data_IF_797374284339
#
_entry.id   IF_797374284339
#
_cell.length_a   1.000
_cell.length_b   1.000
_cell.length_c   1.000
_cell.angle_alpha   90.00
_cell.angle_beta   90.00
_cell.angle_gamma   90.00
#
_symmetry.space_group_name_H-M   'P 1'
#
loop_
_entity.id
_entity.type
_entity.pdbx_description
1 polymer ?
#
# COMPACT_ATOMS: atom_id res chain seq x y z
N UNK A 1 11.66 15.25 16.94
CA UNK A 1 12.86 14.49 17.26
C UNK A 1 12.32 13.31 17.32
N UNK A 2 13.21 12.45 16.37
CA UNK A 2 13.16 11.02 16.11
C UNK A 2 14.28 10.26 17.22
N UNK A 3 13.63 9.73 18.16
CA UNK A 3 14.73 9.37 19.65
C UNK A 3 15.08 7.89 18.79
N UNK A 4 14.02 7.08 18.54
CA UNK A 4 14.32 5.44 18.28
C UNK A 4 14.71 5.75 17.01
N UNK A 5 15.94 5.18 16.69
CA UNK A 5 17.01 4.93 15.06
C UNK A 5 17.06 3.64 14.83
N UNK A 6 17.10 3.07 14.01
CA UNK A 6 17.31 2.27 13.34
C UNK A 6 18.83 1.95 13.46
N UNK A 7 19.11 0.72 13.92
CA UNK A 7 20.66 -0.12 13.83
C UNK A 7 21.13 -0.04 11.96
N UNK A 8 20.07 -1.02 11.60
CA UNK A 8 20.31 -0.93 9.97
C UNK A 8 19.97 -0.52 8.87
N UNK A 9 19.34 0.92 9.00
CA UNK A 9 19.21 1.61 8.15
C UNK A 9 19.12 3.13 8.64
N UNK A 10 19.01 3.87 8.04
CA UNK A 10 18.55 5.18 8.57
C UNK A 10 16.96 5.92 8.82
N UNK A 11 16.20 4.37 8.90
CA UNK A 11 14.85 5.20 9.43
C UNK A 11 14.83 5.53 10.78
N UNK A 12 14.16 6.57 11.21
CA UNK A 12 14.03 6.97 12.85
C UNK A 12 12.25 7.23 12.82
N UNK A 13 11.89 7.03 13.87
CA UNK A 13 10.80 6.95 14.71
C UNK A 13 10.66 7.89 15.75
N UNK A 14 9.44 8.30 16.02
CA UNK A 14 9.45 8.75 17.55
C UNK A 14 8.29 8.09 18.96
N UNK A 15 8.10 6.72 18.18
CA UNK A 15 7.51 5.56 18.84
C UNK A 15 8.49 4.24 18.88
N UNK A 16 8.89 3.51 20.15
CA UNK A 16 9.42 2.29 20.37
C UNK A 16 8.88 0.97 19.75
N UNK A 17 7.58 1.29 19.73
CA UNK A 17 6.49 0.15 19.15
C UNK A 17 6.76 0.08 17.29
N UNK A 18 6.85 1.39 17.32
CA UNK A 18 7.12 2.23 14.71
C UNK A 18 8.24 1.67 15.19
N UNK A 19 9.47 1.51 15.91
CA UNK A 19 10.82 1.09 15.54
C UNK A 19 10.86 -0.57 16.02
N UNK A 20 10.26 -0.95 16.60
CA UNK A 20 10.22 -3.02 17.00
C UNK A 20 9.60 -3.39 15.65
N UNK A 21 8.36 -2.84 14.94
CA UNK A 21 7.94 -2.78 13.94
C UNK A 21 8.70 -2.82 12.78
N UNK A 22 8.87 -1.97 12.35
CA UNK A 22 10.14 -1.45 11.31
C UNK A 22 11.30 -2.45 11.21
N UNK A 23 11.73 -3.35 12.62
CA UNK A 23 12.79 -4.25 13.03
C UNK A 23 12.17 -4.90 12.25
N UNK A 24 11.47 -5.88 11.70
CA UNK A 24 10.66 -6.90 11.53
C UNK A 24 10.30 -6.85 9.79
N UNK A 25 10.93 -5.92 9.11
CA UNK A 25 11.38 -5.36 7.63
C UNK A 25 12.90 -6.47 7.23
N UNK A 26 13.90 -5.92 8.25
CA UNK A 26 15.13 -6.77 8.23
C UNK A 26 15.45 -8.16 8.97
N UNK A 27 14.26 -8.22 9.61
CA UNK A 27 14.07 -10.05 9.95
C UNK A 27 13.24 -10.66 8.38
N UNK A 28 14.34 -11.93 8.28
CA UNK A 28 13.36 -12.79 7.60
C UNK A 28 12.56 -13.62 8.60
N UNK A 29 12.93 -13.77 9.75
CA UNK A 29 11.53 -14.52 10.99
C UNK A 29 10.80 -14.39 10.76
N UNK A 30 9.45 -14.91 9.91
CA UNK A 30 8.28 -14.53 10.08
C UNK A 30 7.52 -15.22 11.40
N UNK A 31 7.53 -14.82 12.55
CA UNK A 31 7.10 -14.75 13.85
C UNK A 31 5.62 -15.30 13.95
N UNK A 32 4.57 -14.69 12.72
CA UNK A 32 3.29 -15.24 13.25
C UNK A 32 2.47 -15.69 12.05
N UNK A 33 1.88 -16.94 12.70
CA UNK A 33 1.45 -17.76 11.88
C UNK A 33 0.47 -17.80 11.71
N UNK A 34 -0.92 -18.07 10.40
CA UNK A 34 -2.02 -18.40 10.31
C UNK A 34 -2.50 -19.51 10.65
N UNK A 35 -3.30 -19.82 11.83
CA UNK A 35 -3.52 -21.61 12.42
C UNK A 35 -4.32 -22.15 10.77
N UNK A 36 -5.08 -21.54 10.37
CA UNK A 36 -5.31 -22.67 9.46
C UNK A 36 -5.00 -22.79 7.77
N UNK A 37 -3.97 -21.47 7.78
CA UNK A 37 -3.13 -22.16 6.17
C UNK A 37 -1.53 -22.07 6.49
N UNK A 38 -1.33 -22.26 7.97
CA UNK A 38 0.33 -22.41 7.78
C UNK A 38 1.16 -21.05 7.12
N UNK A 39 0.78 -19.90 6.80
CA UNK A 39 1.30 -19.22 6.05
C UNK A 39 1.75 -18.03 7.26
N UNK A 40 2.87 -17.80 7.28
CA UNK A 40 3.84 -16.87 7.89
C UNK A 40 3.86 -15.33 7.78
N UNK A 41 3.76 -14.54 8.92
CA UNK A 41 3.57 -13.03 8.61
C UNK A 41 4.36 -11.92 9.83
N UNK A 42 5.47 -10.82 8.52
CA UNK A 42 5.89 -10.47 9.79
C UNK A 42 5.37 -9.37 10.98
N UNK A 43 4.08 -9.50 11.04
CA UNK A 43 3.46 -8.65 11.84
C UNK A 43 1.81 -8.80 12.46
N UNK A 44 1.58 -8.99 13.73
CA UNK A 44 0.20 -9.37 14.24
C UNK A 44 -0.73 -8.22 13.10
N UNK A 45 -0.30 -7.50 12.97
CA UNK A 45 -1.58 -6.44 12.23
C UNK A 45 -2.12 -6.97 10.64
N UNK A 46 -0.04 -7.49 9.80
CA UNK A 46 -0.74 -7.99 8.67
C UNK A 46 -1.31 -9.72 8.97
N UNK A 47 -0.96 -10.54 9.84
CA UNK A 47 -1.47 -11.30 9.72
C UNK A 47 -3.11 -11.61 10.34
N UNK A 48 -3.91 -10.08 11.33
CA UNK A 48 -5.16 -10.09 11.58
C UNK A 48 -6.04 -9.74 10.41
N UNK A 49 -5.31 -8.82 9.32
CA UNK A 49 -5.37 -8.67 8.06
C UNK A 49 -5.71 -10.07 6.67
N UNK A 50 -4.80 -10.89 7.08
CA UNK A 50 -5.11 -12.16 6.53
C UNK A 50 -5.96 -13.00 7.09
N UNK A 51 -6.42 -13.07 8.57
CA UNK A 51 -7.17 -13.67 8.92
C UNK A 51 -8.88 -13.79 8.77
N UNK A 52 -8.68 -12.20 8.23
CA UNK A 52 -10.22 -11.81 7.36
C UNK A 52 -10.38 -12.45 6.26
N UNK A 53 -9.15 -13.37 5.41
CA UNK A 53 -9.46 -14.17 4.13
C UNK A 53 -10.21 -14.93 4.07
N UNK A 54 -10.16 -15.53 5.25
CA UNK A 54 -10.53 -16.74 5.92
C UNK A 54 -11.76 -17.04 6.62
N UNK A 55 -11.93 -16.34 7.07
CA UNK A 55 -13.74 -15.70 8.10
C UNK A 55 -14.80 -15.88 7.03
N UNK A 56 -15.91 -16.39 6.90
CA UNK A 56 -17.12 -16.49 6.05
C UNK A 56 -17.79 -14.82 5.97
N UNK A 57 -18.04 -14.53 6.92
CA UNK A 57 -18.49 -12.91 7.05
C UNK A 57 -17.25 -11.85 6.20
N UNK A 58 -16.63 -12.70 5.38
CA UNK A 58 -15.09 -11.68 5.02
C UNK A 58 -15.87 -10.41 4.60
N UNK A 59 -15.79 -9.13 5.36
CA UNK A 59 -15.90 -7.46 5.30
C UNK A 59 -14.79 -7.19 4.39
N UNK A 60 -14.94 -7.62 2.74
CA UNK A 60 -13.73 -7.50 1.87
C UNK A 60 -14.79 -6.06 1.20
N UNK A 61 -13.48 -5.11 0.84
CA UNK A 61 -14.03 -3.82 0.37
C UNK A 61 -14.34 -4.92 -1.43
N UNK A 62 -15.38 -3.91 -1.77
CA UNK A 62 -15.74 -4.83 -3.49
C UNK A 62 -15.41 -3.68 -3.76
N UNK A 63 -14.91 -3.86 -4.91
CA UNK A 63 -14.80 -3.05 -6.21
C UNK A 63 -16.21 -2.62 -7.00
N UNK A 64 -16.52 -1.42 -7.41
CA UNK A 64 -17.70 -1.64 -8.19
C UNK A 64 -17.38 -1.49 -9.49
N UNK A 65 -16.46 -1.65 -9.93
CA UNK A 65 -16.21 -1.44 -11.63
C UNK A 65 -15.68 -2.85 -11.88
N UNK A 66 -15.38 -4.28 -10.91
CA UNK A 66 -15.11 -4.88 -11.71
C UNK A 66 -15.10 -6.26 -10.27
N UNK A 67 -14.70 -7.35 -10.36
CA UNK A 67 -14.62 -8.28 -9.31
C UNK A 67 -13.34 -8.42 -8.21
N UNK A 68 -13.05 -7.31 -8.42
CA UNK A 68 -11.66 -7.09 -7.51
C UNK A 68 -12.23 -7.35 -6.08
N UNK A 69 -12.02 -7.94 -5.17
CA UNK A 69 -11.86 -7.63 -3.83
C UNK A 69 -10.62 -7.25 -2.49
N UNK A 70 -11.01 -6.30 -2.13
CA UNK A 70 -10.20 -6.35 -0.91
C UNK A 70 -9.99 -6.31 0.15
N UNK A 71 -8.93 -6.90 1.35
CA UNK A 71 -9.21 -7.55 2.79
C UNK A 71 -9.01 -5.54 3.59
N UNK A 72 -8.42 -4.37 3.34
CA UNK A 72 -8.32 -3.32 3.37
C UNK A 72 -8.81 -2.23 2.38
N UNK A 73 -9.82 -1.03 3.11
CA UNK A 73 -10.08 0.07 2.82
C UNK A 73 -8.93 0.76 1.65
N UNK A 74 -7.67 1.31 2.18
CA UNK A 74 -6.77 1.98 1.31
C UNK A 74 -6.28 0.75 0.07
N UNK A 75 -6.23 -0.84 0.16
CA UNK A 75 -6.17 -1.57 -0.86
C UNK A 75 -7.29 -1.81 -1.72
N UNK A 76 -8.56 -1.04 -1.60
CA UNK A 76 -9.37 -0.92 -2.30
C UNK A 76 -9.24 0.48 -3.51
N UNK A 77 -9.09 1.40 -2.28
CA UNK A 77 -8.52 3.00 -2.94
C UNK A 77 -7.66 3.00 -3.99
N UNK A 78 -6.57 2.02 -3.65
CA UNK A 78 -5.47 2.43 -4.68
C UNK A 78 -5.67 1.78 -5.91
N UNK A 79 -6.66 0.28 -5.79
CA UNK A 79 -7.37 -0.47 -6.73
C UNK A 79 -8.22 0.17 -7.97
N UNK A 80 -9.23 1.31 -7.20
CA UNK A 80 -9.78 2.35 -8.05
C UNK A 80 -9.10 2.95 -8.71
N UNK A 81 -7.67 3.24 -8.37
CA UNK A 81 -6.43 4.27 -9.14
C UNK A 81 -6.58 3.88 -10.28
N UNK A 82 -6.67 2.69 -10.89
CA UNK A 82 -6.36 1.50 -11.99
C UNK A 82 -7.75 1.62 -12.68
N UNK A 83 -8.85 1.84 -12.43
CA UNK A 83 -9.75 2.29 -13.22
C UNK A 83 -10.22 3.83 -13.55
N UNK A 84 -9.08 4.48 -12.85
CA UNK A 84 -8.66 6.04 -13.41
C UNK A 84 -7.98 5.82 -14.55
N UNK A 85 -8.40 6.32 -16.06
CA UNK A 85 -7.68 6.95 -16.81
C UNK A 85 -6.69 7.88 -16.14
N UNK A 86 -7.10 8.58 -15.20
CA UNK A 86 -5.93 9.50 -15.03
C UNK A 86 -4.94 9.15 -14.26
N UNK A 87 -3.65 9.65 -15.18
CA UNK A 87 -1.91 9.08 -14.57
C UNK A 87 -1.57 9.86 -14.17
N UNK A 88 -1.59 10.37 -12.58
CA UNK A 88 -1.11 11.26 -11.94
C UNK A 88 0.23 11.59 -11.52
N UNK A 89 1.17 10.45 -11.89
CA UNK A 89 2.42 10.69 -11.61
C UNK A 89 3.03 10.00 -13.29
N UNK A 90 3.91 10.97 -13.06
CA UNK A 90 4.66 11.55 -14.57
C UNK A 90 6.14 11.64 -14.67
N UNK A 91 6.72 10.79 -14.91
CA UNK A 91 8.13 10.62 -15.06
C UNK A 91 8.76 12.51 -15.84
N UNK A 92 10.18 13.06 -14.85
CA UNK A 92 10.17 14.53 -15.56
C UNK A 92 11.11 14.15 -16.99
N UNK A 93 11.65 12.69 -16.81
CA UNK A 93 12.31 12.84 -18.14
C UNK A 93 11.95 11.53 -19.01
N UNK A 94 11.34 11.21 -18.82
CA UNK A 94 10.47 10.43 -20.10
C UNK A 94 8.92 10.89 -20.41
N UNK A 95 8.44 10.20 -21.24
CA UNK A 95 6.80 10.32 -21.60
C UNK A 95 5.80 9.50 -20.45
N UNK A 96 6.72 8.42 -19.78
CA UNK A 96 6.10 7.70 -19.26
C UNK A 96 5.16 8.51 -17.76
N UNK A 97 4.39 7.74 -17.95
CA UNK A 97 3.10 8.16 -16.65
C UNK A 97 2.35 7.21 -16.03
N UNK A 98 1.66 6.79 -15.15
CA UNK A 98 1.09 5.97 -14.44
C UNK A 98 0.36 6.69 -13.07
N UNK A 99 -0.75 5.35 -12.66
CA UNK A 99 -2.07 5.87 -11.59
C UNK A 99 -0.77 5.43 -10.17
N UNK A 100 0.25 5.06 -10.19
CA UNK A 100 0.57 4.10 -9.28
C UNK A 100 1.61 4.95 -8.85
N UNK A 101 2.10 5.41 -7.56
CA UNK A 101 3.65 6.23 -7.36
C UNK A 101 4.62 5.03 -7.37
N UNK A 102 4.22 4.27 -6.93
CA UNK A 102 5.25 2.71 -6.83
C UNK A 102 5.60 2.45 -8.29
N UNK A 103 4.75 2.54 -9.50
CA UNK A 103 5.43 2.32 -10.80
C UNK A 103 5.90 3.27 -11.45
N UNK A 104 5.43 4.58 -10.48
CA UNK A 104 6.64 5.64 -11.07
C UNK A 104 8.19 4.89 -10.49
N UNK A 105 8.79 5.27 -8.92
CA UNK A 105 9.41 4.67 -8.67
C UNK A 105 10.20 3.75 -9.25
N UNK A 106 9.22 2.69 -9.42
CA UNK A 106 10.05 1.45 -10.19
C UNK A 106 10.33 1.32 -11.31
N UNK A 107 9.54 2.68 -12.15
CA UNK A 107 10.21 2.96 -13.70
C UNK A 107 11.70 3.59 -13.25
N UNK A 108 11.44 4.63 -12.42
CA UNK A 108 12.61 5.57 -12.49
C UNK A 108 13.97 4.84 -11.96
N UNK A 109 13.59 3.48 -11.12
CA UNK A 109 15.01 3.03 -10.78
C UNK A 109 15.57 2.08 -11.99
N UNK A 110 14.52 1.92 -13.08
CA UNK A 110 14.93 0.94 -14.03
C UNK A 110 15.70 1.81 -15.23
N UNK A 111 15.41 2.90 -15.51
CA UNK A 111 15.50 3.74 -16.80
C UNK A 111 15.83 4.58 -16.44
N UNK A 112 15.90 5.64 -15.43
CA UNK A 112 16.59 6.80 -14.90
C UNK A 112 17.13 6.73 -13.78
N UNK A 113 18.60 5.61 -13.22
CA UNK A 113 19.20 4.95 -12.45
C UNK A 113 20.31 6.47 -11.99
N UNK A 114 20.66 7.26 -12.95
CA UNK A 114 21.93 8.14 -12.40
C UNK A 114 21.28 9.45 -12.46
N UNK A 115 19.84 9.37 -12.25
CA UNK A 115 19.10 10.85 -11.37
C UNK A 115 18.57 11.35 -10.57
N UNK A 116 17.85 12.28 -9.90
CA UNK A 116 16.92 11.80 -9.18
C UNK A 116 15.89 11.73 -9.28
N UNK A 117 15.16 10.85 -8.05
CA UNK A 117 13.80 10.77 -8.64
C UNK A 117 12.79 12.26 -8.56
N UNK A 118 11.83 12.65 -9.49
CA UNK A 118 11.05 13.48 -10.04
C UNK A 118 9.97 13.15 -10.24
N UNK A 119 8.80 13.34 -9.73
CA UNK A 119 7.39 13.34 -10.22
C UNK A 119 6.79 14.41 -10.34
N UNK A 120 6.95 14.79 -12.07
CA UNK A 120 6.38 16.32 -12.37
C UNK A 120 4.62 15.82 -12.73
N UNK A 121 4.30 15.28 -11.95
CA UNK A 121 2.64 15.32 -12.04
C UNK A 121 2.03 15.66 -10.56
N UNK A 122 1.04 16.38 -10.84
CA UNK A 122 0.22 17.10 -9.30
C UNK A 122 -0.38 15.77 -8.82
N UNK A 123 0.16 15.51 -7.45
CA UNK A 123 -0.74 14.34 -6.84
C UNK A 123 -1.66 14.86 -6.00
N UNK A 124 -2.40 15.96 -6.18
CA UNK A 124 -3.19 16.19 -5.31
C UNK A 124 -4.64 16.44 -5.87
N UNK A 125 -5.25 16.17 -7.01
CA UNK A 125 -6.38 16.06 -7.71
C UNK A 125 -7.13 14.99 -7.87
N UNK A 126 -6.62 13.58 -7.36
CA UNK A 126 -7.55 12.64 -7.82
C UNK A 126 -8.25 12.05 -6.48
N UNK A 127 -7.75 11.65 -5.26
CA UNK A 127 -8.99 11.55 -3.91
C UNK A 127 -10.08 11.98 -4.07
N UNK A 128 -10.17 13.54 -3.86
CA UNK A 128 -11.31 14.14 -3.93
C UNK A 128 -12.78 13.50 -4.70
N UNK A 129 -11.79 13.89 -6.50
CA UNK A 129 -12.61 13.41 -7.23
C UNK A 129 -13.55 11.84 -7.14
N UNK A 130 -12.76 10.77 -6.56
CA UNK A 130 -13.40 9.46 -6.15
C UNK A 130 -13.91 9.33 -4.95
N UNK A 131 -14.26 10.30 -4.23
CA UNK A 131 -15.14 10.58 -3.18
C UNK A 131 -16.50 10.71 -3.59
N UNK A 132 -16.27 12.01 -4.30
CA UNK A 132 -18.18 12.55 -4.84
C UNK A 132 -18.95 11.43 -5.37
N UNK A 133 -18.68 10.28 -6.03
CA UNK A 133 -19.19 9.21 -6.51
C UNK A 133 -19.22 8.00 -5.88
N UNK A 134 -20.13 7.99 -4.51
CA UNK A 134 -20.13 7.21 -3.64
C UNK A 134 -20.33 5.71 -4.28
N UNK A 135 -19.24 4.75 -3.03
CA UNK A 135 -19.35 3.40 -3.63
C UNK A 135 -18.34 2.73 -2.38
N UNK A 136 -18.88 2.99 -1.21
CA UNK A 136 -18.29 2.27 0.34
C UNK A 136 -19.55 1.29 1.28
N UNK A 137 -20.67 0.71 0.57
CA UNK A 137 -21.18 -0.36 0.37
C UNK A 137 -20.32 -1.12 1.81
N UNK A 138 -19.83 -1.27 2.75
CA UNK A 138 -19.97 -2.36 3.45
C UNK A 138 -20.81 -3.10 3.83
N UNK A 139 -20.97 -4.18 3.20
CA UNK A 139 -21.59 -5.19 3.47
C UNK A 139 -21.83 -6.07 5.14
N UNK A 140 -22.73 -5.32 5.69
CA UNK A 140 -23.10 -5.89 7.25
C UNK A 140 -24.78 -6.95 6.74
N UNK A 141 -23.76 -8.43 5.99
CA UNK A 141 -24.47 -9.18 6.52
C UNK A 141 -24.05 -9.74 7.64
#
# INVERSE_FOLDING_TARGET
IKPFKCSLCEYATRSKSNLKAHMNRHSTEKTHLCDRCGKKFKSKGTLKSHKLLHTADGKQFKCTVCDYMAAQKPQLLRHMEQHASFKPFRCAHCHYSCNISGSLKRHYNRKHPSEEYVNAGSGEFAAEALLQQGNLSVLKT
#
